data_IF_160276404925
#
_entry.id   IF_160276404925
#
_cell.length_a   1.000
_cell.length_b   1.000
_cell.length_c   1.000
_cell.angle_alpha   90.00
_cell.angle_beta   90.00
_cell.angle_gamma   90.00
#
_symmetry.space_group_name_H-M   'P 1'
#
loop_
_entity.id
_entity.type
_entity.pdbx_description
1 polymer ?
#
# COMPACT_ATOMS: atom_id res chain seq x y z
N UNK A 1 -3.32 12.34 13.41
CA UNK A 1 -3.10 10.85 12.77
C UNK A 1 -1.91 10.69 13.10
N UNK A 2 -0.91 10.13 13.28
CA UNK A 2 0.54 10.13 13.32
C UNK A 2 0.96 8.79 12.73
N UNK A 3 1.61 8.46 11.80
CA UNK A 3 2.46 9.40 11.04
C UNK A 3 1.19 10.41 10.04
N UNK A 4 2.14 11.56 9.58
CA UNK A 4 1.01 12.11 8.82
C UNK A 4 0.75 11.96 7.73
N UNK A 5 -0.30 12.37 7.01
CA UNK A 5 -0.48 11.40 5.81
C UNK A 5 0.49 12.26 4.68
N UNK A 6 1.05 13.32 4.87
CA UNK A 6 1.71 14.44 3.78
C UNK A 6 3.01 12.78 3.67
N UNK A 7 3.48 12.16 4.57
CA UNK A 7 4.53 11.14 4.43
C UNK A 7 4.45 9.96 3.44
N UNK A 8 2.55 9.89 2.82
CA UNK A 8 2.24 8.53 1.85
C UNK A 8 3.33 8.79 0.72
N UNK A 9 3.92 7.85 0.83
CA UNK A 9 4.22 7.63 -0.83
C UNK A 9 3.14 6.24 -1.46
N UNK A 10 2.81 6.14 -2.49
CA UNK A 10 1.92 5.10 -2.62
C UNK A 10 3.00 4.23 -3.97
N UNK A 11 3.18 3.03 -3.69
CA UNK A 11 3.87 1.73 -4.60
C UNK A 11 2.95 0.80 -4.83
N UNK A 12 3.42 0.73 -6.71
CA UNK A 12 2.89 -0.66 -6.95
C UNK A 12 4.05 -1.78 -6.78
N UNK A 13 3.47 -2.71 -5.63
CA UNK A 13 4.21 -4.01 -5.65
C UNK A 13 4.14 -5.13 -6.85
N UNK A 14 4.89 -5.38 -7.63
CA UNK A 14 5.01 -6.18 -8.74
C UNK A 14 4.51 -8.25 -8.15
N UNK A 15 3.72 -9.09 -9.27
CA UNK A 15 3.70 -9.71 -9.17
C UNK A 15 5.02 -10.71 -8.05
N UNK A 16 4.29 -11.51 -6.88
CA UNK A 16 5.59 -12.08 -6.45
C UNK A 16 6.00 -10.82 -5.43
N UNK A 17 5.83 -9.68 -5.46
CA UNK A 17 7.08 -8.84 -4.83
C UNK A 17 5.79 -8.50 -3.35
N UNK A 18 6.56 -8.05 -1.95
CA UNK A 18 5.54 -7.35 -1.16
C UNK A 18 5.54 -6.35 -0.84
N UNK A 19 4.65 -5.51 -0.42
CA UNK A 19 4.74 -3.94 -0.08
C UNK A 19 6.54 -3.96 0.86
N UNK A 20 6.48 -4.37 2.00
CA UNK A 20 7.80 -4.32 2.32
C UNK A 20 9.28 -4.20 1.76
N UNK A 21 8.77 -5.43 0.24
CA UNK A 21 10.07 -5.21 -0.31
C UNK A 21 10.13 -3.40 -1.33
N UNK A 22 8.98 -3.85 -2.04
CA UNK A 22 8.62 -2.15 -2.73
C UNK A 22 9.36 -0.74 -2.56
N UNK A 23 8.54 -0.55 -1.02
CA UNK A 23 8.96 0.40 -0.69
C UNK A 23 10.82 0.32 -0.22
N UNK A 24 11.23 -0.82 0.46
CA UNK A 24 12.82 -1.18 1.11
C UNK A 24 13.40 -0.52 -0.35
N UNK A 25 13.03 -0.86 -1.48
CA UNK A 25 13.61 -0.87 -2.40
C UNK A 25 13.91 0.44 -2.99
N UNK A 26 13.02 1.17 -2.49
CA UNK A 26 13.14 2.68 -3.03
C UNK A 26 13.52 3.35 -2.41
N UNK A 27 14.16 2.89 -1.07
CA UNK A 27 14.94 3.84 0.02
C UNK A 27 13.78 4.10 0.60
N UNK A 28 12.75 3.82 1.23
CA UNK A 28 11.53 4.18 1.36
C UNK A 28 10.80 2.95 2.64
N UNK A 29 9.97 3.04 3.30
CA UNK A 29 9.77 1.83 4.40
C UNK A 29 8.25 1.58 4.23
N UNK A 30 7.28 0.53 4.53
CA UNK A 30 6.13 0.24 4.27
C UNK A 30 5.16 0.46 5.82
N UNK A 31 4.56 1.96 5.51
CA UNK A 31 3.64 2.38 6.46
C UNK A 31 2.68 1.26 6.99
N UNK A 32 2.16 0.98 8.03
CA UNK A 32 1.13 -0.57 7.69
C UNK A 32 -0.47 0.85 7.94
N UNK A 33 0.25 1.62 9.07
CA UNK A 33 -1.36 2.72 9.00
C UNK A 33 -1.95 3.24 8.23
N UNK A 34 -1.08 3.54 7.11
CA UNK A 34 -1.66 4.20 6.23
C UNK A 34 -2.75 2.82 4.91
N UNK A 35 -2.67 2.04 5.15
CA UNK A 35 -3.81 1.08 4.11
C UNK A 35 -4.75 1.68 4.38
N UNK A 36 -5.60 2.26 5.52
CA UNK A 36 -6.50 2.55 5.33
C UNK A 36 -7.31 3.77 4.65
N UNK A 37 -5.98 4.04 3.88
CA UNK A 37 -6.15 5.49 3.07
C UNK A 37 -6.33 4.79 1.70
N UNK A 38 -6.09 3.78 1.41
CA UNK A 38 -5.76 3.27 0.26
C UNK A 38 -6.84 2.22 -0.24
N UNK A 39 -8.03 2.35 0.75
CA UNK A 39 -9.12 1.31 0.56
C UNK A 39 -10.14 1.53 -0.20
N UNK A 40 -10.24 2.76 -0.86
CA UNK A 40 -11.31 2.28 -2.12
C UNK A 40 -10.93 3.15 -2.87
N UNK A 41 -11.76 3.26 -4.18
CA UNK A 41 -11.71 3.38 -5.56
C UNK A 41 -11.29 4.73 -5.84
N UNK A 42 -12.32 6.02 -4.99
CA UNK A 42 -12.19 7.35 -4.72
C UNK A 42 -10.70 7.94 -4.17
N UNK A 43 -10.13 6.62 -3.62
CA UNK A 43 -8.51 7.15 -3.07
C UNK A 43 -7.80 6.82 -4.14
N UNK A 44 -8.07 5.97 -4.40
CA UNK A 44 -6.61 5.12 -5.34
C UNK A 44 -6.25 5.76 -6.48
N UNK A 45 -7.79 6.19 -7.75
CA UNK A 45 -7.17 7.21 -8.05
C UNK A 45 -6.79 8.72 -8.26
N UNK A 46 -6.45 9.16 -6.75
CA UNK A 46 -5.09 10.05 -6.69
C UNK A 46 -3.87 9.60 -6.92
N UNK A 47 -4.04 8.13 -7.35
CA UNK A 47 -2.44 7.69 -7.79
C UNK A 47 -2.54 6.91 -8.77
N UNK A 48 -3.37 7.48 -9.63
CA UNK A 48 -3.44 6.86 -11.36
C UNK A 48 -3.53 5.02 -11.13
N UNK A 49 -4.24 4.61 -10.29
CA UNK A 49 -4.62 3.26 -9.85
C UNK A 49 -6.72 3.58 -10.09
N UNK A 50 -6.78 3.12 -11.38
CA UNK A 50 -7.89 3.20 -12.11
C UNK A 50 -8.86 1.86 -11.74
N UNK A 51 -9.58 1.90 -10.96
CA UNK A 51 -10.90 0.63 -11.21
C UNK A 51 -12.04 0.79 -11.51
N UNK A 52 -11.84 -0.46 -12.47
CA UNK A 52 -13.55 -0.52 -13.35
C UNK A 52 -14.43 -1.51 -12.84
N UNK A 53 -13.80 -2.48 -11.98
CA UNK A 53 -15.06 -3.12 -11.15
C UNK A 53 -13.73 -3.18 -9.77
N UNK A 54 -14.48 -3.34 -8.48
CA UNK A 54 -13.79 -3.71 -6.92
C UNK A 54 -14.59 -4.65 -6.42
N UNK A 55 -14.28 -5.67 -5.47
CA UNK A 55 -14.65 -6.07 -4.18
C UNK A 55 -13.96 -6.25 -2.85
N UNK A 56 -14.50 -6.78 -1.84
CA UNK A 56 -14.12 -6.71 -0.97
C UNK A 56 -13.64 -8.07 -0.47
N UNK A 57 -12.70 -8.53 0.32
CA UNK A 57 -12.22 -9.15 0.71
C UNK A 57 -11.30 -9.35 1.65
N UNK A 58 -11.04 -10.81 2.74
CA UNK A 58 -10.11 -10.53 3.78
C UNK A 58 -9.30 -11.21 3.76
N UNK A 59 -8.28 -10.80 3.34
CA UNK A 59 -7.20 -11.12 2.84
C UNK A 59 -5.93 -10.38 3.08
N UNK A 60 -4.83 -10.90 3.87
CA UNK A 60 -3.60 -10.12 3.97
C UNK A 60 -2.77 -9.64 2.76
N UNK A 61 -2.99 -9.96 1.82
CA UNK A 61 -2.64 -9.44 0.26
C UNK A 61 -3.24 -8.79 -0.26
N UNK A 62 -4.20 -7.55 0.27
CA UNK A 62 -5.40 -6.46 -0.22
C UNK A 62 -4.76 -5.10 0.65
N UNK A 63 -4.87 -4.06 -0.01
CA UNK A 63 -5.38 -3.27 -1.41
C UNK A 63 -4.88 -4.40 -2.78
N UNK A 64 -4.78 -5.17 -3.46
CA UNK A 64 -4.83 -5.63 -4.78
C UNK A 64 -5.64 -4.82 -6.13
N UNK A 65 -4.44 -4.85 -7.26
CA UNK A 65 -5.06 -4.12 -8.76
C UNK A 65 -4.30 -5.08 -9.95
N UNK A 66 -5.45 -5.50 -10.40
CA UNK A 66 -5.21 -6.38 -11.44
C UNK A 66 -4.93 -5.19 -12.47
N UNK A 67 -3.86 -4.53 -13.00
CA UNK A 67 -3.81 -4.44 -14.64
C UNK A 67 -4.59 -4.70 -15.57
N UNK A 68 -4.65 -6.06 -16.00
CA UNK A 68 -5.32 -6.45 -16.91
C UNK A 68 -6.45 -6.27 -17.41
N UNK A 69 -7.03 -6.98 -16.35
CA UNK A 69 -8.72 -6.27 -15.98
C UNK A 69 -9.29 -4.88 -15.60
N UNK A 70 -8.52 -4.09 -15.00
CA UNK A 70 -8.49 -3.17 -14.13
C UNK A 70 -9.37 -2.93 -12.96
N UNK A 71 -9.01 -4.38 -11.77
CA UNK A 71 -10.41 -4.38 -11.16
C UNK A 71 -9.18 -4.68 -9.53
N UNK A 72 -9.90 -3.78 -8.91
CA UNK A 72 -9.64 -3.42 -7.44
C UNK A 72 -10.17 -4.80 -6.40
N UNK A 73 -9.21 -5.10 -5.41
CA UNK A 73 -9.53 -5.80 -4.19
C UNK A 73 -9.42 -5.20 -3.64
N UNK A 74 -10.39 -4.89 -2.49
CA UNK A 74 -10.25 -4.21 -1.47
C UNK A 74 -10.29 -4.94 -0.19
N UNK A 75 -9.86 -4.83 1.28
CA UNK A 75 -9.44 -5.57 2.27
C UNK A 75 -11.06 -4.86 3.47
N UNK A 76 -11.69 -6.22 3.15
CA UNK A 76 -12.96 -6.41 4.28
C UNK A 76 -12.70 -6.75 5.64
N UNK A 77 -11.69 -6.80 6.55
CA UNK A 77 -11.11 -6.85 7.42
C UNK A 77 -9.63 -5.61 7.82
N UNK A 78 -9.84 -4.47 8.74
CA UNK A 78 -9.05 -4.19 8.36
C UNK A 78 -7.57 -4.23 9.57
N UNK A 79 -7.97 -5.61 10.13
CA UNK A 79 -6.77 -6.03 11.11
C UNK A 79 -6.12 -6.95 10.48
N UNK A 80 -6.18 -6.81 8.68
CA UNK A 80 -5.49 -8.15 8.15
C UNK A 80 -4.54 -7.42 7.47
N UNK A 81 -4.36 -5.94 7.22
CA UNK A 81 -3.67 -4.91 6.41
C UNK A 81 -2.47 -5.30 6.34
N UNK A 82 -1.40 -5.70 6.17
CA UNK A 82 -0.17 -6.52 6.38
C UNK A 82 1.01 -5.69 5.03
N UNK A 83 1.83 -5.00 5.34
CA UNK A 83 3.20 -4.97 4.87
C UNK A 83 3.59 -6.29 4.12
N UNK A 84 3.66 -7.25 5.26
CA UNK A 84 4.23 -8.83 4.30
C UNK A 84 3.06 -9.31 3.36
N UNK A 85 4.12 -10.27 2.79
CA UNK A 85 3.31 -11.21 1.93
C UNK A 85 3.35 -10.50 0.42
N UNK A 86 3.46 -11.19 -0.67
CA UNK A 86 3.85 -10.99 -2.00
C UNK A 86 2.45 -11.31 -2.54
N UNK A 87 1.54 -10.55 -3.56
CA UNK A 87 0.73 -11.15 -4.59
C UNK A 87 0.95 -12.21 -5.48
N UNK A 88 -0.01 -13.31 -5.83
CA UNK A 88 1.09 -14.06 -6.85
C UNK A 88 1.00 -13.51 -8.39
N UNK A 89 -0.43 -12.81 -8.66
CA UNK A 89 -0.80 -12.69 -9.60
C UNK A 89 -1.02 -10.82 -10.06
N UNK A 90 -1.42 -10.33 -8.76
CA UNK A 90 -1.75 -8.57 -8.98
C UNK A 90 -0.93 -7.94 -8.49
N UNK A 91 -1.00 -6.77 -8.98
CA UNK A 91 0.07 -5.84 -7.93
C UNK A 91 -0.63 -5.38 -6.91
N UNK A 92 0.64 -5.44 -5.61
CA UNK A 92 -0.09 -5.00 -4.09
C UNK A 92 -0.17 -3.25 -4.33
N UNK A 93 -1.02 -2.71 -3.42
CA UNK A 93 -1.24 -0.95 -3.83
C UNK A 93 -0.23 -0.78 -2.33
N UNK A 94 0.97 -0.58 -2.07
CA UNK A 94 1.80 -0.46 -0.80
C UNK A 94 1.82 1.44 -0.47
N UNK A 95 1.16 1.21 0.77
CA UNK A 95 2.08 2.43 1.71
C UNK A 95 3.73 2.75 2.08
N UNK A 96 3.98 3.42 1.42
CA UNK A 96 5.45 3.90 1.56
C UNK A 96 5.62 5.00 2.71
N UNK A 97 6.55 4.96 3.43
CA UNK A 97 6.62 6.67 3.80
C UNK A 97 8.84 6.64 3.66
N UNK A 98 8.63 7.87 3.83
CA UNK A 98 10.13 8.05 4.13
C UNK A 98 10.57 8.28 5.61
N UNK A 99 12.26 7.86 5.96
CA UNK A 99 12.86 7.91 7.09
C UNK A 99 13.99 9.02 7.38
N UNK A 100 14.37 8.90 8.37
CA UNK A 100 15.54 9.87 8.91
C UNK A 100 16.71 8.49 8.58
N UNK A 101 17.53 8.87 8.04
CA UNK A 101 18.71 7.78 7.94
C UNK A 101 19.58 8.01 9.70
N UNK A 102 19.44 6.55 10.31
CA UNK A 102 19.85 6.70 11.34
C UNK A 102 18.78 5.90 12.27
N UNK A 103 17.75 7.01 11.59
CA UNK A 103 16.41 6.52 12.63
C UNK A 103 14.53 6.15 11.79
N UNK A 104 15.06 4.59 11.21
CA UNK A 104 14.25 4.46 10.35
C UNK A 104 13.22 4.42 11.25
N UNK A 105 12.26 4.62 12.19
CA UNK A 105 11.40 4.37 13.10
C UNK A 105 10.17 5.91 13.01
N UNK A 106 11.39 7.11 11.93
CA UNK A 106 10.46 8.19 11.86
C UNK A 106 10.73 8.73 10.48
N UNK A 107 9.59 9.65 10.01
CA UNK A 107 9.42 9.99 8.88
C UNK A 107 10.40 11.72 9.49
N UNK A 108 10.72 11.81 7.97
CA UNK A 108 10.90 13.39 8.34
C UNK A 108 10.31 14.34 9.42
N UNK A 109 9.14 14.03 8.76
CA UNK A 109 8.15 14.86 9.23
C UNK A 109 7.22 14.30 10.95
N UNK A 110 7.75 13.53 11.20
CA UNK A 110 7.26 13.06 12.66
C UNK A 110 7.65 13.34 14.35
N UNK A 111 8.57 14.29 14.37
CA UNK A 111 8.91 15.16 15.45
C UNK A 111 8.10 16.11 15.52
#
# INVERSE_FOLDING_TARGET
MWPPLSALQVKLADPGQSCKQVCQENQLICEPSFFQHLNKDKDLLKYEVICQSSELTKDILVPSFDPKNRHCVFQGDLLLFSCAGAHPRHQRVCPCRDFIKGQVALCKDCL
#
